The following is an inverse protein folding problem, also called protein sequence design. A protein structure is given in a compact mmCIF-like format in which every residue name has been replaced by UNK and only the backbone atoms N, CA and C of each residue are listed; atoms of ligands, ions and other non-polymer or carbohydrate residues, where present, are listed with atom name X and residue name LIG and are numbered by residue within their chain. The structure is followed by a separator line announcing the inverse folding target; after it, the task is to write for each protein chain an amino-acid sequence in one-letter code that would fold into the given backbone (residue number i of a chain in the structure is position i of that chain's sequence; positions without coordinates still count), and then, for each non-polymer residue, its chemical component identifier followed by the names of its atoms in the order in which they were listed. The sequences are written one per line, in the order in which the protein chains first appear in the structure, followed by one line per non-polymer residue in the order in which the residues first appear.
data_IF_069929701268
#
_entry.id   IF_069929701268
#
_cell.length_a   1.000
_cell.length_b   1.000
_cell.length_c   1.000
_cell.angle_alpha   90.00
_cell.angle_beta   90.00
_cell.angle_gamma   90.00
#
_symmetry.space_group_name_H-M   'P 1'
#
loop_
_entity.id
_entity.type
_entity.pdbx_description
1 polymer ?
#
# COMPACT_ATOMS: atom_id res chain seq x y z
N UNK A 1 -3.05 23.93 4.89
CA UNK A 1 -1.75 23.08 5.63
C UNK A 1 -2.25 21.41 4.99
N UNK A 2 -1.23 20.68 4.96
CA UNK A 2 -0.88 19.48 4.19
C UNK A 2 -1.47 18.31 4.90
N UNK A 3 -2.63 17.68 5.09
CA UNK A 3 -2.81 16.69 6.00
C UNK A 3 -3.57 15.68 5.17
N UNK A 4 -3.45 14.18 6.07
CA UNK A 4 -3.61 13.12 5.76
C UNK A 4 -4.64 12.15 6.53
N UNK A 5 -5.43 11.86 6.26
CA UNK A 5 -6.89 11.33 6.74
C UNK A 5 -6.39 9.64 6.47
N UNK A 6 -5.80 8.87 7.55
CA UNK A 6 -6.20 7.42 6.95
C UNK A 6 -5.71 6.39 8.54
N UNK A 7 -5.33 5.45 8.64
CA UNK A 7 -5.13 5.08 9.46
C UNK A 7 -4.17 3.85 8.96
N UNK A 8 -3.00 3.94 10.58
CA UNK A 8 -1.63 3.16 10.47
C UNK A 8 -1.57 2.00 9.96
N UNK A 9 -2.68 1.39 10.15
CA UNK A 9 -2.45 -0.39 9.58
C UNK A 9 -2.92 -0.63 8.26
N UNK A 10 -3.46 0.22 7.63
CA UNK A 10 -3.98 0.75 6.28
C UNK A 10 -2.86 0.85 5.19
N UNK A 11 -2.49 -0.55 4.20
CA UNK A 11 -1.94 -0.75 3.07
C UNK A 11 -1.95 0.78 2.16
N UNK A 12 -3.02 1.00 1.51
CA UNK A 12 -3.08 2.55 0.88
C UNK A 12 -2.93 3.61 1.92
N UNK A 13 -2.98 3.70 3.14
CA UNK A 13 -2.40 4.70 3.93
C UNK A 13 -0.53 4.73 4.15
N UNK A 14 -0.38 3.78 3.95
CA UNK A 14 1.19 3.97 3.90
C UNK A 14 1.53 4.13 2.31
N UNK A 15 1.00 3.93 1.45
CA UNK A 15 0.89 4.02 0.01
C UNK A 15 1.13 6.23 0.35
N UNK A 16 0.41 6.31 0.62
CA UNK A 16 0.56 7.86 0.76
C UNK A 16 1.55 8.38 1.47
N UNK A 17 2.18 7.23 2.64
CA UNK A 17 2.90 7.84 3.88
C UNK A 17 4.12 7.50 3.42
N UNK A 18 4.84 6.91 2.64
CA UNK A 18 6.17 6.72 2.24
C UNK A 18 6.50 7.43 1.17
N UNK A 19 5.79 8.16 0.36
CA UNK A 19 6.10 9.26 -0.03
C UNK A 19 6.45 10.84 0.81
N UNK A 20 5.55 10.75 1.62
CA UNK A 20 5.35 11.80 2.62
C UNK A 20 7.22 12.17 3.55
N UNK A 21 6.94 10.61 4.12
CA UNK A 21 8.62 10.47 4.77
C UNK A 21 9.37 10.54 3.89
N UNK A 22 9.59 10.08 2.99
CA UNK A 22 11.04 9.72 1.99
C UNK A 22 11.25 11.34 1.68
N UNK A 23 10.51 12.63 1.19
CA UNK A 23 10.58 13.85 0.80
C UNK A 23 10.65 14.60 1.97
N UNK A 24 10.12 14.22 3.43
CA UNK A 24 10.36 15.03 4.99
C UNK A 24 9.00 16.43 4.62
N UNK A 25 8.82 15.69 3.79
CA UNK A 25 7.06 16.48 3.39
C UNK A 25 6.52 16.83 4.74
N UNK A 26 6.26 17.98 5.39
CA UNK A 26 5.50 18.30 6.78
C UNK A 26 3.96 18.27 6.24
N UNK A 27 3.40 17.05 6.77
CA UNK A 27 1.94 17.36 7.57
C UNK A 27 1.08 16.70 8.53
N UNK A 28 -0.40 17.10 8.49
CA UNK A 28 -0.80 16.76 9.93
C UNK A 28 -1.18 15.32 9.77
N UNK A 29 -1.35 14.23 10.33
CA UNK A 29 -1.82 12.71 10.07
C UNK A 29 -2.71 12.94 10.87
N UNK A 30 -3.96 12.77 10.66
CA UNK A 30 -5.32 12.55 11.02
C UNK A 30 -6.02 11.20 10.81
N UNK A 31 -5.90 10.74 12.28
CA UNK A 31 -6.05 9.45 12.37
C UNK A 31 -8.07 8.99 12.25
N UNK A 32 -8.08 8.15 11.08
CA UNK A 32 -9.56 7.56 11.24
C UNK A 32 -9.69 6.51 11.87
N UNK A 33 -10.47 6.70 13.33
CA UNK A 33 -10.19 5.80 14.43
C UNK A 33 -11.85 5.85 15.19
N UNK A 34 -12.27 4.75 15.99
CA UNK A 34 -13.91 5.06 16.59
C UNK A 34 -13.08 6.18 17.44
N UNK A 35 -11.95 6.90 18.00
CA UNK A 35 -11.33 7.78 18.94
C UNK A 35 -11.59 9.42 18.70
N UNK A 36 -11.75 9.05 16.64
CA UNK A 36 -12.15 10.67 16.33
C UNK A 36 -12.95 10.66 14.72
N UNK A 37 -14.40 10.25 15.32
CA UNK A 37 -15.37 10.40 14.84
C UNK A 37 -15.54 11.74 13.81
N UNK A 38 -14.85 12.67 14.08
CA UNK A 38 -14.84 13.98 13.51
C UNK A 38 -14.18 13.37 12.00
N UNK A 39 -12.90 12.81 11.82
CA UNK A 39 -12.25 12.54 11.16
C UNK A 39 -12.75 11.51 9.99
N UNK A 40 -13.46 10.51 10.35
CA UNK A 40 -13.86 9.42 9.97
C UNK A 40 -15.35 9.85 9.49
N UNK A 41 -16.18 11.42 9.42
CA UNK A 41 -17.21 11.90 9.34
C UNK A 41 -16.58 12.59 7.86
N UNK A 42 -15.59 13.57 8.13
CA UNK A 42 -14.54 13.74 7.12
C UNK A 42 -14.69 13.29 5.70
N UNK A 43 -13.94 11.93 6.20
CA UNK A 43 -13.99 11.08 5.17
C UNK A 43 -15.28 10.49 4.16
N UNK A 44 -16.15 10.31 5.02
CA UNK A 44 -17.35 9.62 4.76
C UNK A 44 -17.87 10.40 3.14
N UNK A 45 -17.84 12.13 3.88
CA UNK A 45 -18.20 13.22 3.06
C UNK A 45 -17.31 13.77 1.33
N UNK A 46 -15.90 12.97 2.09
CA UNK A 46 -15.00 13.64 1.34
C UNK A 46 -14.79 13.08 -0.57
N UNK A 47 -15.25 11.58 0.41
CA UNK A 47 -14.53 9.96 -0.89
C UNK A 47 -16.30 9.18 -0.63
N UNK A 48 -16.61 9.00 -2.28
CA UNK A 48 -17.46 8.56 -3.15
C UNK A 48 -17.90 6.64 -1.99
N UNK A 49 -17.26 6.43 -1.32
CA UNK A 49 -17.43 5.33 -1.02
C UNK A 49 -16.70 5.16 0.83
N UNK A 50 -16.46 6.37 1.13
CA UNK A 50 -16.08 6.67 2.41
C UNK A 50 -15.14 6.01 2.85
N UNK A 51 -13.44 5.85 2.35
CA UNK A 51 -12.70 5.13 2.39
C UNK A 51 -11.45 5.98 2.10
N UNK A 52 -10.28 5.59 3.49
CA UNK A 52 -8.87 6.18 3.50
C UNK A 52 -8.00 5.77 2.54
N UNK A 53 -6.99 6.14 2.45
CA UNK A 53 -6.59 7.74 2.92
C UNK A 53 -6.93 8.41 1.75
N UNK A 54 -7.46 10.09 2.92
CA UNK A 54 -7.96 10.97 2.07
C UNK A 54 -6.54 11.99 2.06
N UNK A 55 -5.82 13.27 1.24
CA UNK A 55 -5.58 14.36 1.37
C UNK A 55 -5.78 15.33 0.93
N UNK A 56 -5.89 16.60 1.90
CA UNK A 56 -5.92 17.89 2.10
C UNK A 56 -5.08 18.64 1.82
N UNK A 57 -4.91 19.89 0.76
CA UNK A 57 -3.80 20.72 0.94
C UNK A 57 -4.52 22.28 0.44
N UNK A 58 -4.80 22.86 1.79
CA UNK A 58 -5.51 24.15 1.75
C UNK A 58 -6.68 23.75 0.96
N UNK A 59 -7.39 24.21 -0.11
CA UNK A 59 -8.90 23.79 -1.22
C UNK A 59 -8.90 22.47 -1.09
N UNK A 60 -7.44 22.33 -1.66
CA UNK A 60 -7.40 20.83 -2.43
C UNK A 60 -8.11 19.46 -1.45
N UNK A 61 -8.68 18.83 -2.00
CA UNK A 61 -9.07 17.71 -1.72
C UNK A 61 -8.63 16.26 -2.39
N UNK A 62 -8.27 15.32 -2.23
CA UNK A 62 -7.44 14.37 -3.06
C UNK A 62 -7.53 13.14 -2.24
N UNK A 63 -8.36 12.24 -3.33
CA UNK A 63 -8.80 10.80 -3.22
C UNK A 63 -7.80 9.83 -3.93
N UNK A 64 -7.80 8.48 -3.45
CA UNK A 64 -7.23 7.12 -4.45
C UNK A 64 -5.65 7.57 -3.77
N UNK A 65 -5.17 6.53 -3.15
CA UNK A 65 -3.84 6.49 -2.92
C UNK A 65 -3.14 6.93 -4.00
N UNK A 66 -2.93 6.14 -5.25
CA UNK A 66 -2.16 6.65 -6.39
C UNK A 66 -2.04 8.14 -6.70
N UNK A 67 -3.37 8.72 -6.70
CA UNK A 67 -3.72 10.21 -7.15
C UNK A 67 -3.35 10.96 -5.76
N UNK A 68 -3.10 10.81 -4.78
CA UNK A 68 -2.08 10.94 -3.95
C UNK A 68 -1.08 11.63 -3.86
N UNK A 69 0.08 10.28 -4.40
CA UNK A 69 1.02 9.72 -5.26
C UNK A 69 1.20 11.13 -5.69
N UNK A 70 0.44 11.03 -7.13
CA UNK A 70 0.56 11.85 -8.22
C UNK A 70 0.78 13.25 -7.58
N UNK A 71 -0.43 13.52 -6.82
CA UNK A 71 -0.41 15.45 -6.47
C UNK A 71 0.68 15.56 -5.69
N UNK A 72 1.39 14.28 -4.66
CA UNK A 72 2.88 14.70 -4.20
C UNK A 72 4.23 15.04 -5.09
N UNK A 73 3.79 14.44 -6.15
CA UNK A 73 4.62 14.25 -6.89
C UNK A 73 4.87 15.81 -7.80
N UNK A 74 3.60 16.25 -8.07
CA UNK A 74 3.80 17.50 -8.93
C UNK A 74 3.61 18.80 -7.53
N UNK A 75 2.70 18.64 -6.63
CA UNK A 75 2.97 20.22 -5.79
C UNK A 75 3.76 20.04 -3.91
N UNK A 76 4.09 18.77 -4.24
CA UNK A 76 5.37 18.59 -2.91
C UNK A 76 6.71 17.68 -3.56
N UNK A 77 7.11 18.30 -4.86
CA UNK A 77 8.02 17.53 -4.84
C UNK A 77 9.19 17.46 -4.12
N UNK A 78 10.21 15.95 -3.78
CA UNK A 78 10.98 15.41 -3.31
C UNK A 78 12.28 15.84 -4.11
N UNK A 79 13.79 15.13 -3.53
CA UNK A 79 14.88 15.33 -4.00
C UNK A 79 15.09 14.08 -4.69
N UNK A 80 13.93 13.14 -5.05
CA UNK A 80 13.75 12.13 -6.05
C UNK A 80 12.47 12.04 -7.02
N UNK A 81 12.47 11.86 -7.95
CA UNK A 81 10.99 11.84 -8.74
C UNK A 81 10.24 10.76 -8.45
N UNK A 82 9.11 10.85 -7.54
CA UNK A 82 7.98 9.58 -7.44
C UNK A 82 7.94 9.01 -8.96
N UNK A 83 7.62 9.84 -10.25
CA UNK A 83 6.97 9.65 -11.04
C UNK A 83 8.37 9.88 -12.53
N UNK A 84 8.67 8.95 -13.57
CA UNK A 84 10.02 9.06 -14.13
C UNK A 84 8.98 10.39 -14.48
N UNK A 85 10.69 11.00 -15.07
CA UNK A 85 10.35 12.64 -16.39
C UNK A 85 9.82 11.98 -17.77
N UNK A 86 10.21 10.68 -18.32
CA UNK A 86 10.26 10.16 -19.40
C UNK A 86 8.82 9.60 -19.65
N UNK A 87 8.43 10.05 -20.49
CA UNK A 87 6.93 9.23 -21.07
C UNK A 87 7.04 7.78 -21.11
N UNK A 88 7.47 6.94 -21.53
CA UNK A 88 7.45 5.71 -21.29
C UNK A 88 8.01 5.10 -20.12
N UNK A 89 8.98 5.37 -19.76
CA UNK A 89 8.87 4.88 -17.86
C UNK A 89 7.69 5.40 -17.37
N UNK A 90 7.27 6.54 -17.54
CA UNK A 90 6.08 7.32 -16.46
C UNK A 90 4.67 5.76 -16.81
N UNK A 91 4.57 5.49 -17.97
CA UNK A 91 3.57 4.49 -18.32
C UNK A 91 4.40 3.32 -17.41
N UNK A 92 4.91 2.87 -18.00
CA UNK A 92 5.68 1.49 -17.29
C UNK A 92 5.27 1.76 -15.44
N UNK A 93 5.95 3.00 -15.20
CA UNK A 93 5.87 3.27 -13.29
C UNK A 93 3.74 2.67 -13.07
N UNK A 94 3.06 3.66 -13.94
CA UNK A 94 1.86 3.27 -13.31
C UNK A 94 0.93 2.02 -13.64
N UNK A 95 1.54 1.57 -14.93
CA UNK A 95 1.41 0.01 -15.16
C UNK A 95 1.76 -1.24 -13.84
N UNK A 96 3.11 -0.96 -13.22
CA UNK A 96 3.30 -1.69 -12.28
C UNK A 96 2.76 -1.50 -10.87
N UNK A 97 2.52 0.24 -10.65
CA UNK A 97 1.36 0.01 -9.87
C UNK A 97 0.40 -0.13 -10.01
N UNK A 98 -0.63 0.07 -11.03
CA UNK A 98 -1.50 -0.94 -11.18
C UNK A 98 -1.57 -2.78 -11.11
N UNK A 99 -0.62 -3.11 -11.30
CA UNK A 99 -0.46 -4.46 -11.09
C UNK A 99 0.14 -4.95 -9.28
N UNK A 100 0.40 -4.19 -8.66
CA UNK A 100 0.47 -4.13 -7.39
C UNK A 100 -0.68 -3.82 -6.46
N UNK A 101 -1.80 -2.86 -6.74
CA UNK A 101 -3.13 -2.76 -6.61
C UNK A 101 -3.58 -3.61 -7.15
N UNK A 102 -3.81 -4.16 -8.05
CA UNK A 102 -5.25 -4.72 -8.62
C UNK A 102 -5.40 -5.95 -8.67
N UNK A 103 -3.55 -6.83 -8.98
CA UNK A 103 -3.17 -7.98 -8.76
C UNK A 103 -2.36 -8.80 -7.50
N UNK A 104 -2.23 -7.73 -6.26
CA UNK A 104 -1.43 -8.14 -5.25
C UNK A 104 -2.34 -7.69 -4.28
N UNK A 105 -2.65 -6.44 -3.90
CA UNK A 105 -3.59 -5.90 -3.13
C UNK A 105 -5.25 -6.29 -3.30
N UNK A 106 -5.78 -6.35 -3.85
CA UNK A 106 -7.46 -6.80 -4.25
C UNK A 106 -7.02 -8.33 -3.81
N UNK A 107 -6.37 -8.78 -4.32
CA UNK A 107 -6.47 -10.76 -4.11
C UNK A 107 -6.13 -10.67 -2.73
N UNK A 108 -5.59 -9.83 -2.63
CA UNK A 108 -5.15 -10.36 -0.29
C UNK A 108 -6.73 -9.59 -0.05
N UNK A 109 -6.96 -8.77 0.02
CA UNK A 109 -8.14 -7.56 0.25
C UNK A 109 -9.05 -9.14 0.07
N UNK A 110 -9.67 -9.59 -0.91
CA UNK A 110 -10.54 -10.52 -0.51
C UNK A 110 -10.76 -11.56 0.23
N UNK A 111 -9.63 -12.25 0.41
CA UNK A 111 -8.94 -12.99 1.37
C UNK A 111 -9.64 -12.03 2.99
N UNK A 112 -8.74 -11.32 3.30
CA UNK A 112 -9.27 -10.15 5.09
C UNK A 112 -10.29 -9.84 5.16
N UNK A 113 -11.14 -9.62 3.39
CA UNK A 113 -12.84 -9.13 3.70
C UNK A 113 -13.36 -10.64 4.21
N UNK A 114 -13.51 -11.80 3.82
CA UNK A 114 -13.97 -12.40 4.24
C UNK A 114 -13.97 -13.14 5.38
N UNK A 115 -12.72 -13.12 6.21
CA UNK A 115 -12.76 -13.37 7.52
C UNK A 115 -13.26 -12.20 8.33
N UNK A 116 -13.12 -10.86 7.93
CA UNK A 116 -14.20 -9.72 8.30
C UNK A 116 -15.55 -9.92 8.18
N UNK A 117 -16.21 -9.93 7.57
CA UNK A 117 -17.68 -10.92 7.23
C UNK A 117 -18.16 -11.55 8.08
N UNK A 118 -17.09 -12.91 8.17
CA UNK A 118 -17.07 -14.13 8.93
C UNK A 118 -15.73 -14.77 9.38
N UNK A 119 -15.43 -14.31 10.66
CA UNK A 119 -13.89 -14.50 11.18
C UNK A 119 -14.33 -16.00 11.30
N UNK A 120 -15.25 -16.62 11.72
CA UNK A 120 -15.95 -18.06 12.44
C UNK A 120 -15.92 -18.96 11.05
N UNK A 121 -16.23 -18.38 10.12
CA UNK A 121 -16.50 -19.50 8.87
C UNK A 121 -16.56 -18.64 7.56
N UNK A 122 -15.03 -18.16 7.10
CA UNK A 122 -15.23 -17.38 6.39
C UNK A 122 -14.87 -18.13 4.74
N UNK A 123 -15.64 -17.95 4.02
CA UNK A 123 -16.07 -18.53 2.60
C UNK A 123 -14.66 -19.02 1.88
N UNK A 124 -14.81 -20.73 1.85
CA UNK A 124 -13.35 -21.52 1.54
C UNK A 124 -13.64 -21.20 0.37
N UNK A 125 -14.29 -20.80 -0.93
CA UNK A 125 -13.94 -20.53 -2.35
C UNK A 125 -12.73 -19.71 -2.09
N UNK A 126 -13.87 -18.40 -1.51
CA UNK A 126 -13.06 -17.23 -1.80
C UNK A 126 -11.48 -17.25 -1.47
N UNK A 127 -11.33 -18.00 0.26
CA UNK A 127 -9.69 -18.45 0.61
C UNK A 127 -8.84 -18.72 -0.56
N UNK A 128 -9.33 -19.83 -1.07
CA UNK A 128 -8.79 -20.62 -2.10
C UNK A 128 -8.77 -19.80 -3.61
N UNK A 129 -9.31 -19.36 -3.88
CA UNK A 129 -9.23 -18.34 -5.12
C UNK A 129 -8.14 -17.33 -4.69
N UNK A 130 -8.40 -16.37 -3.74
CA UNK A 130 -7.67 -15.44 -3.55
C UNK A 130 -5.97 -15.73 -3.35
N UNK A 131 -5.62 -16.79 -2.22
CA UNK A 131 -4.18 -17.61 -2.47
C UNK A 131 -4.18 -18.30 -4.03
N UNK A 132 -4.60 -18.88 -4.55
CA UNK A 132 -4.18 -18.93 -5.82
C UNK A 132 -3.89 -17.73 -6.72
N UNK A 133 -4.89 -16.62 -7.23
CA UNK A 133 -4.44 -15.67 -7.88
C UNK A 133 -3.10 -14.92 -7.08
N UNK A 134 -2.82 -14.83 -5.81
CA UNK A 134 -1.45 -14.27 -5.34
C UNK A 134 -0.46 -15.33 -5.86
N UNK A 135 -0.29 -16.22 -5.66
CA UNK A 135 0.61 -17.51 -6.21
C UNK A 135 0.89 -16.95 -7.55
N UNK A 136 -0.29 -16.84 -8.72
CA UNK A 136 -0.13 -16.61 -9.61
C UNK A 136 0.76 -15.11 -9.93
N UNK A 137 0.32 -14.38 -9.81
CA UNK A 137 0.59 -12.85 -9.55
C UNK A 137 2.48 -12.94 -9.31
N UNK A 138 2.45 -13.61 -7.48
CA UNK A 138 3.84 -13.86 -7.71
C UNK A 138 4.85 -14.20 -8.60
N UNK A 139 4.52 -15.49 -8.96
CA UNK A 139 5.26 -15.92 -10.44
C UNK A 139 5.34 -15.27 -11.74
N UNK A 140 4.26 -14.37 -11.66
CA UNK A 140 4.51 -13.14 -12.54
C UNK A 140 5.64 -11.83 -12.42
N UNK A 141 5.37 -11.95 -11.31
CA UNK A 141 6.54 -10.91 -10.66
C UNK A 141 7.69 -11.47 -10.70
N UNK A 142 8.38 -12.52 -10.23
CA UNK A 142 9.59 -13.51 -10.60
C UNK A 142 9.72 -13.09 -11.85
N UNK A 143 9.01 -13.80 -12.83
CA UNK A 143 9.45 -13.48 -14.00
C UNK A 143 10.04 -11.99 -14.39
N UNK A 144 9.19 -11.37 -14.15
CA UNK A 144 9.11 -9.32 -14.93
C UNK A 144 10.23 -9.32 -14.13
N UNK A 145 11.03 -9.48 -13.05
CA UNK A 145 12.14 -8.68 -12.12
C UNK A 145 13.66 -9.38 -12.87
N UNK A 146 13.44 -10.18 -13.83
CA UNK A 146 14.68 -11.18 -14.03
C UNK A 146 14.88 -10.09 -15.47
N UNK A 147 14.34 -9.19 -15.74
CA UNK A 147 14.68 -8.44 -16.74
C UNK A 147 14.58 -6.79 -16.46
N UNK A 148 13.29 -6.89 -15.03
CA UNK A 148 13.69 -5.17 -15.08
C UNK A 148 13.72 -5.26 -13.44
N UNK A 149 14.02 -3.63 -12.47
CA UNK A 149 14.19 -3.58 -11.39
C UNK A 149 13.47 -2.23 -10.96
N UNK A 150 13.37 -2.45 -10.02
CA UNK A 150 12.38 -0.92 -9.17
C UNK A 150 13.12 -0.16 -9.28
N UNK A 151 13.28 1.65 -9.28
CA UNK A 151 14.25 2.45 -9.28
C UNK A 151 14.93 2.59 -7.86
N UNK A 152 16.57 2.83 -7.76
CA UNK A 152 16.75 2.64 -6.08
C UNK A 152 16.39 3.62 -4.91
N UNK A 153 15.58 4.46 -5.12
CA UNK A 153 14.67 5.67 -4.48
C UNK A 153 12.89 5.37 -4.36
N UNK A 154 12.65 5.89 -3.45
CA UNK A 154 10.75 6.01 -3.06
C UNK A 154 10.33 6.61 -4.87
N UNK A 155 9.48 5.64 -5.33
CA UNK A 155 8.76 5.88 -5.89
C UNK A 155 7.50 5.68 -6.18
N UNK A 156 6.45 5.65 -7.66
CA UNK A 156 5.21 5.41 -7.59
C UNK A 156 5.19 3.93 -6.92
N UNK A 157 6.08 3.14 -7.84
CA UNK A 157 6.18 2.05 -7.68
C UNK A 157 6.54 0.95 -6.01
N UNK A 158 6.88 1.75 -5.63
CA UNK A 158 7.95 1.62 -4.74
C UNK A 158 6.77 2.10 -3.26
N UNK A 159 6.00 2.91 -3.83
CA UNK A 159 4.71 2.93 -2.39
C UNK A 159 3.25 2.23 -3.19
N UNK A 160 3.66 1.70 -4.26
CA UNK A 160 2.42 0.39 -4.03
C UNK A 160 2.89 -0.55 -3.75
N UNK A 161 4.26 -1.35 -4.24
CA UNK A 161 4.94 -2.79 -3.83
C UNK A 161 5.05 -2.98 -2.34
N UNK A 162 5.51 -1.63 -1.83
CA UNK A 162 5.77 -2.39 -0.18
C UNK A 162 5.26 -2.86 0.62
N UNK A 163 3.67 -1.78 0.85
CA UNK A 163 2.59 -1.87 1.70
C UNK A 163 1.95 -3.64 1.01
N UNK A 164 1.65 -4.01 -0.40
CA UNK A 164 0.89 -4.80 -0.88
C UNK A 164 1.87 -6.05 -0.86
N UNK A 165 2.94 -5.82 -0.96
CA UNK A 165 3.84 -7.41 -0.87
C UNK A 165 3.94 -7.61 0.88
N UNK A 166 3.72 -6.35 1.48
CA UNK A 166 4.16 -6.73 3.37
C UNK A 166 2.61 -7.65 3.60
N UNK A 167 1.50 -7.02 3.78
CA UNK A 167 0.27 -7.53 3.83
C UNK A 167 0.26 -9.14 2.70
N UNK A 168 0.69 -9.45 1.65
CA UNK A 168 0.25 -10.00 0.74
C UNK A 168 1.00 -11.43 1.42
N UNK A 169 1.95 -10.94 2.09
CA UNK A 169 3.17 -12.22 2.72
C UNK A 169 2.62 -12.87 3.84
N UNK A 170 1.64 -12.16 4.61
CA UNK A 170 0.87 -12.46 5.99
C UNK A 170 -0.52 -13.03 5.26
N UNK A 171 -1.12 -12.96 4.18
CA UNK A 171 -1.97 -13.71 3.47
C UNK A 171 -1.47 -15.05 3.32
N UNK A 172 -0.50 -15.51 2.11
CA UNK A 172 0.06 -16.06 1.11
C UNK A 172 1.60 -15.86 0.73
N UNK A 173 1.94 -16.67 1.91
CA UNK A 173 3.45 -16.55 2.08
C UNK A 173 4.54 -16.36 0.28
N UNK A 174 5.59 -15.88 0.10
CA UNK A 174 5.60 -15.53 -1.14
C UNK A 174 6.79 -17.16 -1.18
N UNK A 175 6.10 -17.88 -2.44
CA UNK A 175 7.02 -19.20 -2.02
C UNK A 175 8.31 -19.04 -2.54
N UNK A 176 9.20 -20.51 -2.18
CA UNK A 176 10.45 -20.28 -2.32
C UNK A 176 11.11 -20.50 -4.20
N UNK A 177 10.33 -20.29 -4.74
CA UNK A 177 10.62 -20.75 -6.18
C UNK A 177 10.54 -18.91 -7.22
N UNK A 178 10.35 -18.35 -6.30
CA UNK A 178 10.14 -16.73 -6.41
C UNK A 178 11.17 -16.08 -5.40
N UNK A 179 12.48 -16.36 -5.55
CA UNK A 179 13.28 -15.61 -4.88
C UNK A 179 14.02 -14.00 -5.01
N UNK A 180 13.82 -13.93 -6.32
CA UNK A 180 14.04 -11.98 -6.99
C UNK A 180 13.00 -11.54 -5.72
N UNK A 181 11.51 -11.68 -5.74
CA UNK A 181 10.66 -10.79 -5.21
C UNK A 181 10.84 -11.15 -3.94
N UNK A 182 11.24 -12.33 -3.24
CA UNK A 182 11.28 -11.87 -2.00
C UNK A 182 12.55 -11.45 -1.14
N UNK A 183 13.34 -11.50 -2.11
CA UNK A 183 14.48 -10.22 -1.82
C UNK A 183 14.45 -8.67 -2.71
N UNK A 184 13.27 -8.71 -3.30
CA UNK A 184 12.31 -7.26 -3.77
C UNK A 184 11.66 -7.00 -2.12
N UNK A 185 11.09 -7.85 -1.41
CA UNK A 185 10.25 -7.37 -0.29
C UNK A 185 11.05 -7.19 0.58
N UNK A 186 12.21 -7.62 0.62
CA UNK A 186 13.14 -7.32 1.73
C UNK A 186 13.94 -6.04 1.31
N UNK A 187 14.20 -5.77 0.65
CA UNK A 187 14.94 -4.25 0.28
C UNK A 187 14.15 -2.76 0.17
N UNK A 188 12.71 -3.15 0.26
CA UNK A 188 11.70 -2.50 0.12
C UNK A 188 11.53 -2.00 1.67
N UNK A 189 11.41 -3.43 2.62
CA UNK A 189 11.30 -3.08 3.97
C UNK A 189 12.09 -2.47 4.53
N UNK A 190 13.39 -2.70 3.91
CA UNK A 190 15.10 -2.02 4.49
C UNK A 190 14.37 -0.43 3.90
N UNK A 191 14.12 0.20 3.77
CA UNK A 191 13.83 1.71 2.80
C UNK A 191 13.00 2.22 4.48
N UNK A 192 14.10 3.29 4.76
CA UNK A 192 13.37 3.92 6.11
C UNK A 192 12.19 4.46 5.88
N UNK A 193 11.31 5.40 5.16
CA UNK A 193 9.97 5.66 4.57
C UNK A 193 9.23 4.22 5.25
N UNK A 194 10.06 3.02 4.63
CA UNK A 194 8.59 1.66 4.68
C UNK A 194 9.10 1.50 5.96
N UNK A 195 9.84 1.07 6.62
CA UNK A 195 10.31 0.35 8.19
C UNK A 195 9.76 1.50 8.93
N UNK A 196 9.90 2.87 9.00
CA UNK A 196 8.60 3.23 9.87
C UNK A 196 7.30 3.10 9.71
N UNK A 197 6.73 2.67 8.48
CA UNK A 197 5.38 2.79 8.37
C UNK A 197 5.14 1.38 8.95
N UNK A 198 5.22 0.65 9.06
CA UNK A 198 5.60 -0.84 9.70
C UNK A 198 6.06 -0.35 11.04
N UNK A 199 6.63 0.35 11.69
CA UNK A 199 6.75 0.20 13.10
C UNK A 199 5.50 0.93 13.65
N UNK A 200 5.31 1.81 13.09
CA UNK A 200 3.84 2.69 13.25
C UNK A 200 2.70 2.01 13.40
N UNK A 201 2.93 0.87 12.38
CA UNK A 201 1.83 0.02 12.55
C UNK A 201 1.88 -1.15 13.57
N UNK A 202 2.90 -1.66 13.96
CA UNK A 202 2.92 -2.49 15.28
C UNK A 202 2.18 -2.69 15.82
N UNK A 203 1.93 -1.22 16.68
CA UNK A 203 0.04 -1.19 18.10
C UNK A 203 -0.86 -2.39 17.40
N UNK A 204 -0.79 -2.26 16.12
CA UNK A 204 -2.48 -2.77 15.40
C UNK A 204 -2.22 -3.92 14.88
N UNK A 205 -1.24 -4.84 15.04
CA UNK A 205 -1.24 -5.95 14.67
C UNK A 205 -1.92 -7.03 14.79
N UNK A 206 -2.81 -6.94 16.02
CA UNK A 206 -4.20 -7.27 16.22
C UNK A 206 -5.45 -7.60 15.50
N UNK A 207 -5.64 -6.13 14.37
CA UNK A 207 -6.34 -5.77 14.02
C UNK A 207 -6.39 -6.71 12.70
N UNK A 208 -4.89 -7.51 12.28
CA UNK A 208 -4.62 -8.42 11.24
C UNK A 208 -6.16 -9.75 11.49
N UNK A 209 -7.47 -9.79 10.59
CA UNK A 209 -8.57 -11.19 10.83
C UNK A 209 -7.81 -12.31 11.37
N UNK A 210 -6.60 -12.26 9.99
CA UNK A 210 -5.85 -13.64 10.03
C UNK A 210 -5.25 -13.92 11.23
N UNK A 211 -4.97 -13.49 12.38
CA UNK A 211 -4.02 -13.02 13.27
C UNK A 211 -2.52 -13.04 12.24
N UNK A 212 -2.03 -12.06 13.01
CA UNK A 212 -0.79 -11.47 12.43
C UNK A 212 0.28 -12.48 12.45
N UNK A 213 1.09 -12.54 11.78
CA UNK A 213 2.48 -13.54 11.93
C UNK A 213 3.58 -12.91 12.95
N UNK A 214 4.43 -13.29 13.44
CA UNK A 214 5.50 -13.20 14.31
C UNK A 214 6.52 -12.68 13.36
N UNK A 215 6.51 -11.81 12.24
CA UNK A 215 7.22 -11.49 11.40
C UNK A 215 6.76 -10.13 10.66
N UNK A 216 7.75 -9.59 10.12
CA UNK A 216 7.60 -8.50 9.09
C UNK A 216 7.09 -9.02 7.93
#
# INVERSE_FOLDING_TARGET
MLALYGHLFSSYTWKALIPLYANGTPFEFREVSPGHPENAAFVQSAHPSGKFPVLTDGAATVFEATAIVEYLAVHHPGPAPLIPADAGEAVTARMMDRVFDNYVMNHLQRVVLAYIADAQNPDPGILVSGRQELRRTYRWLERWLEGNALPPHVSLVTCAAAPSLFYADWVERIPSDCPRLAALRAELLALPPVARCVDDARPFRSYFPLGAPDRD
#
